data_IF_808081029877
#
_entry.id   IF_808081029877
#
_cell.length_a   1.000
_cell.length_b   1.000
_cell.length_c   1.000
_cell.angle_alpha   90.00
_cell.angle_beta   90.00
_cell.angle_gamma   90.00
#
_symmetry.space_group_name_H-M   'P 1'
#
loop_
_entity.id
_entity.type
_entity.pdbx_description
1 polymer ?
#
# COMPACT_ATOMS: atom_id res chain seq x y z
N UNK A 1 22.11 73.71 25.84
CA UNK A 1 23.09 71.81 25.11
C UNK A 1 21.75 71.61 26.04
N UNK A 2 20.34 71.20 25.42
CA UNK A 2 19.07 70.81 25.58
C UNK A 2 18.80 69.37 24.80
N UNK A 3 19.59 68.67 24.24
CA UNK A 3 19.70 67.29 23.29
C UNK A 3 19.64 66.26 23.43
N UNK A 4 19.58 65.87 24.50
CA UNK A 4 20.64 64.46 24.70
C UNK A 4 19.89 63.44 26.00
N UNK A 5 18.82 63.93 26.87
CA UNK A 5 18.26 63.85 27.69
C UNK A 5 16.44 62.61 27.47
N UNK A 6 16.14 63.11 25.92
CA UNK A 6 15.50 62.48 25.36
C UNK A 6 14.74 61.38 24.37
N UNK A 7 16.42 60.93 24.44
CA UNK A 7 16.49 59.54 23.96
C UNK A 7 16.70 58.48 24.55
N UNK A 8 17.55 58.86 25.94
CA UNK A 8 17.52 57.48 27.14
C UNK A 8 16.00 57.08 27.18
N UNK A 9 15.37 57.83 27.63
CA UNK A 9 13.73 57.30 27.78
C UNK A 9 13.27 56.43 26.74
N UNK A 10 13.09 56.96 25.71
CA UNK A 10 13.17 56.00 24.43
C UNK A 10 13.30 55.28 24.09
N UNK A 11 14.56 54.70 24.52
CA UNK A 11 15.48 53.46 24.30
C UNK A 11 14.44 52.36 25.68
N UNK A 12 14.79 52.96 26.91
CA UNK A 12 13.89 52.30 28.14
C UNK A 12 12.41 51.68 27.80
N UNK A 13 11.65 52.59 26.67
CA UNK A 13 10.56 52.63 26.62
C UNK A 13 10.40 51.33 25.88
N UNK A 14 11.31 51.42 24.69
CA UNK A 14 11.10 50.28 23.78
C UNK A 14 11.67 49.17 24.52
N UNK A 15 12.78 48.99 25.27
CA UNK A 15 13.30 47.86 25.70
C UNK A 15 11.63 47.17 26.13
N UNK A 16 11.30 48.10 27.59
CA UNK A 16 10.20 47.79 28.11
C UNK A 16 9.05 46.97 27.09
N UNK A 17 8.76 47.76 26.04
CA UNK A 17 7.52 46.90 24.49
C UNK A 17 8.38 46.22 24.13
N UNK A 18 9.33 45.75 24.02
CA UNK A 18 10.09 44.24 23.41
C UNK A 18 9.92 43.22 24.45
N UNK A 19 10.02 43.34 25.77
CA UNK A 19 10.40 42.61 26.86
C UNK A 19 8.67 42.15 27.10
N UNK A 20 7.75 43.11 27.27
CA UNK A 20 6.44 42.85 27.30
C UNK A 20 5.71 42.38 25.77
N UNK A 21 6.11 41.89 25.07
CA UNK A 21 5.56 41.58 23.81
C UNK A 21 6.23 39.87 23.93
N UNK A 22 7.42 39.75 24.07
CA UNK A 22 8.18 38.40 24.33
C UNK A 22 7.55 37.82 25.63
N UNK A 23 6.84 38.45 26.08
CA UNK A 23 5.70 37.90 27.62
C UNK A 23 4.28 37.56 26.94
N UNK A 24 3.80 38.53 26.82
CA UNK A 24 2.72 38.24 25.65
C UNK A 24 3.08 36.92 24.66
N UNK A 25 3.88 36.75 24.16
CA UNK A 25 3.87 35.99 22.59
C UNK A 25 4.57 34.48 23.33
N UNK A 26 4.90 34.78 24.51
CA UNK A 26 5.27 33.46 25.42
C UNK A 26 4.30 32.89 26.27
N UNK A 27 2.59 33.89 26.55
CA UNK A 27 2.22 33.36 27.20
C UNK A 27 0.63 33.40 26.03
N UNK A 28 0.70 33.48 24.65
CA UNK A 28 -0.24 32.95 23.85
C UNK A 28 0.29 31.67 23.44
N UNK A 29 1.92 31.33 23.47
CA UNK A 29 2.42 29.98 22.63
C UNK A 29 2.14 29.10 23.65
N UNK A 30 1.82 29.49 24.71
CA UNK A 30 1.24 28.34 25.90
C UNK A 30 -0.32 27.68 25.60
N UNK A 31 -1.26 28.46 25.20
CA UNK A 31 -2.15 28.31 24.27
C UNK A 31 -2.87 28.05 23.10
N UNK A 32 -1.53 28.77 22.39
CA UNK A 32 -2.09 28.17 20.40
C UNK A 32 -0.81 27.05 20.44
N UNK A 33 -1.33 25.99 20.09
CA UNK A 33 -0.84 24.88 19.33
C UNK A 33 -0.53 24.71 17.89
N UNK A 34 0.45 26.10 17.59
CA UNK A 34 0.66 26.41 16.26
C UNK A 34 2.28 25.82 16.11
N UNK A 35 2.57 24.16 15.70
CA UNK A 35 4.03 23.68 15.30
C UNK A 35 4.23 24.30 14.25
N UNK A 36 4.84 24.78 14.34
CA UNK A 36 5.37 25.76 12.87
C UNK A 36 6.41 25.02 12.85
N UNK A 37 6.73 23.67 12.32
CA UNK A 37 8.03 23.04 11.75
C UNK A 37 8.90 23.47 10.60
N UNK A 38 10.04 24.39 11.19
CA UNK A 38 11.06 24.70 10.69
C UNK A 38 12.77 23.60 10.10
N UNK A 39 11.68 22.97 10.28
CA UNK A 39 13.08 21.31 9.70
C UNK A 39 13.13 21.13 8.22
N UNK A 40 13.67 20.68 7.92
CA UNK A 40 13.40 20.60 6.05
C UNK A 40 13.12 19.84 5.79
N UNK A 41 12.71 18.28 6.64
CA UNK A 41 12.51 17.48 6.27
C UNK A 41 10.95 16.76 6.78
N UNK A 42 10.10 17.61 7.78
CA UNK A 42 9.00 16.53 8.09
C UNK A 42 9.11 15.37 8.72
N UNK A 43 10.15 14.85 8.95
CA UNK A 43 10.17 13.55 8.98
C UNK A 43 9.71 12.83 10.62
N UNK A 44 9.06 13.76 11.28
CA UNK A 44 8.72 13.66 12.40
C UNK A 44 6.80 14.20 12.44
N UNK A 45 6.42 14.03 11.73
CA UNK A 45 5.05 14.56 11.15
C UNK A 45 4.15 13.80 10.05
N UNK A 46 2.74 13.02 10.80
CA UNK A 46 1.55 12.20 10.05
C UNK A 46 1.70 13.34 9.12
N UNK A 47 1.39 12.20 7.84
CA UNK A 47 1.11 12.93 6.27
C UNK A 47 -0.29 12.80 6.72
N UNK A 48 -0.77 14.15 5.66
CA UNK A 48 -1.67 14.76 5.52
C UNK A 48 -2.70 13.73 5.09
N UNK A 49 -2.69 12.84 4.52
CA UNK A 49 -4.07 11.47 4.30
C UNK A 49 -4.04 11.21 6.15
N UNK A 50 -3.55 10.83 6.60
CA UNK A 50 -3.49 10.43 7.90
C UNK A 50 -3.58 11.38 8.81
N UNK A 51 -3.49 13.00 8.46
CA UNK A 51 -4.63 13.77 9.32
C UNK A 51 -5.94 13.69 9.34
N UNK A 52 -6.27 14.09 7.39
CA UNK A 52 -7.74 13.55 7.19
C UNK A 52 -8.53 12.65 7.74
N UNK A 53 -8.05 11.13 7.70
CA UNK A 53 -8.87 10.08 8.27
C UNK A 53 -9.25 10.16 9.83
N UNK A 54 -7.92 10.72 10.51
CA UNK A 54 -7.97 11.00 12.12
C UNK A 54 -8.96 12.26 12.44
N UNK A 55 -9.20 13.45 11.50
CA UNK A 55 -9.74 14.61 11.82
C UNK A 55 -11.28 13.88 11.48
N UNK A 56 -11.84 13.07 10.78
CA UNK A 56 -13.17 12.51 10.56
C UNK A 56 -13.88 11.61 11.10
N UNK A 57 -12.71 11.08 12.37
CA UNK A 57 -13.51 9.94 13.45
C UNK A 57 -14.46 10.64 13.97
N UNK A 58 -15.72 9.79 14.33
CA UNK A 58 -16.76 10.53 14.50
C UNK A 58 -17.31 9.85 15.91
N UNK A 59 -16.40 9.05 16.18
CA UNK A 59 -16.85 8.47 17.63
C UNK A 59 -15.48 8.85 18.44
N UNK A 60 -15.11 7.81 19.77
CA UNK A 60 -13.97 7.75 20.33
C UNK A 60 -13.17 6.18 19.79
N UNK A 61 -11.99 6.61 19.14
CA UNK A 61 -10.64 5.92 19.19
C UNK A 61 -9.99 5.76 20.58
N UNK A 62 -10.09 4.54 20.81
CA UNK A 62 -9.10 4.07 21.79
C UNK A 62 -8.04 2.93 21.53
N UNK A 63 -6.65 3.40 21.76
CA UNK A 63 -5.44 2.92 21.45
C UNK A 63 -4.92 2.11 22.61
N UNK A 64 -4.52 0.78 23.23
CA UNK A 64 -4.64 -0.13 23.96
C UNK A 64 -3.07 -0.43 23.67
N UNK A 65 -1.90 0.58 23.76
CA UNK A 65 -0.19 -0.27 23.23
C UNK A 65 0.43 -1.14 24.77
N UNK A 66 -0.09 -2.15 24.00
CA UNK A 66 1.29 -3.44 24.59
C UNK A 66 2.27 -3.32 24.86
N UNK A 67 3.26 -2.53 25.61
CA UNK A 67 4.50 -2.25 25.41
C UNK A 67 5.91 -3.09 26.50
N UNK A 68 6.36 -3.94 26.63
CA UNK A 68 7.30 -4.28 27.40
C UNK A 68 8.91 -3.48 27.69
N UNK A 69 8.95 -2.75 28.94
CA UNK A 69 9.72 -1.95 29.28
C UNK A 69 11.05 -2.43 28.79
N UNK A 70 12.00 -1.74 28.70
CA UNK A 70 13.67 -2.06 28.31
C UNK A 70 13.89 -2.97 27.35
N UNK A 71 13.33 -2.92 26.17
CA UNK A 71 13.71 -4.23 25.30
C UNK A 71 14.81 -3.62 24.48
N UNK A 72 15.51 -4.60 24.31
CA UNK A 72 16.95 -4.57 23.71
C UNK A 72 16.82 -3.70 22.26
N UNK A 73 18.12 -3.54 22.40
CA UNK A 73 18.48 -3.11 20.76
C UNK A 73 18.21 -4.07 19.80
N UNK A 74 17.71 -3.27 18.72
CA UNK A 74 17.47 -2.35 18.10
C UNK A 74 16.33 -1.24 18.85
N UNK A 75 15.32 -2.29 19.59
CA UNK A 75 14.27 -1.40 19.62
C UNK A 75 14.14 -0.52 21.45
N UNK A 76 15.15 -0.52 21.71
CA UNK A 76 15.27 0.21 23.12
C UNK A 76 14.58 2.07 22.90
N UNK A 77 14.05 2.48 21.85
CA UNK A 77 13.94 3.84 20.94
C UNK A 77 12.38 3.61 20.55
N UNK A 78 12.28 2.56 20.51
CA UNK A 78 10.78 2.05 20.00
C UNK A 78 9.53 2.81 20.57
N UNK A 79 9.63 2.26 21.85
CA UNK A 79 8.54 3.13 22.90
C UNK A 79 8.88 4.82 22.61
N UNK A 80 9.76 5.45 22.75
CA UNK A 80 9.52 6.81 22.46
C UNK A 80 8.74 7.05 21.46
N UNK A 81 9.26 6.38 20.38
CA UNK A 81 9.25 6.99 18.68
C UNK A 81 7.08 6.84 18.72
N UNK A 82 6.81 5.50 19.22
CA UNK A 82 5.84 5.32 19.13
C UNK A 82 4.62 6.11 19.79
N UNK A 83 4.87 6.45 21.07
CA UNK A 83 4.65 7.97 22.16
C UNK A 83 4.32 8.78 21.19
N UNK A 84 5.47 9.55 20.42
CA UNK A 84 5.68 10.84 20.17
C UNK A 84 4.62 10.73 18.63
N UNK A 85 4.56 9.29 17.97
CA UNK A 85 3.43 9.76 17.07
C UNK A 85 2.11 9.42 17.44
N UNK A 86 1.75 8.49 18.03
CA UNK A 86 0.16 8.44 18.79
C UNK A 86 0.40 10.12 19.20
N UNK A 87 1.13 10.72 19.92
CA UNK A 87 0.44 12.07 20.42
C UNK A 87 0.31 13.21 19.06
N UNK A 88 0.79 13.07 18.35
CA UNK A 88 0.46 13.68 16.53
C UNK A 88 -0.87 13.21 15.92
N UNK A 89 -1.10 11.91 16.16
CA UNK A 89 -2.63 11.54 16.03
C UNK A 89 -3.53 11.98 16.94
N UNK A 90 -3.21 11.77 18.04
CA UNK A 90 -4.38 12.24 19.23
C UNK A 90 -4.39 14.21 18.86
N UNK A 91 -3.38 15.08 18.22
CA UNK A 91 -3.54 16.59 18.48
C UNK A 91 -4.23 16.82 17.30
N UNK A 92 -4.62 15.76 16.42
CA UNK A 92 -4.81 15.93 15.08
C UNK A 92 -6.27 15.66 15.20
N UNK A 93 -6.57 14.73 15.91
CA UNK A 93 -8.33 13.79 16.14
C UNK A 93 -9.15 14.68 16.69
N UNK A 94 -8.88 16.01 17.06
CA UNK A 94 -10.04 16.88 17.18
C UNK A 94 -10.81 16.45 18.53
N UNK A 95 -10.04 15.55 19.61
CA UNK A 95 -10.60 15.20 20.91
C UNK A 95 -10.91 13.36 20.93
N UNK A 96 -11.00 12.69 19.60
CA UNK A 96 -12.28 11.83 19.39
C UNK A 96 -10.92 10.84 19.42
N UNK A 97 -9.61 10.87 19.99
CA UNK A 97 -8.50 9.61 20.18
C UNK A 97 -8.19 9.97 21.23
N UNK A 98 -8.05 8.53 22.11
CA UNK A 98 -7.27 8.62 23.23
C UNK A 98 -6.26 7.36 23.01
N UNK A 99 -5.27 7.52 23.67
CA UNK A 99 -4.27 6.20 23.97
C UNK A 99 -3.85 5.74 25.36
N UNK A 100 -3.31 4.49 24.92
CA UNK A 100 -2.85 4.30 26.88
C UNK A 100 -1.42 3.66 26.77
N UNK A 101 -0.63 3.30 27.53
CA UNK A 101 0.39 2.39 27.86
C UNK A 101 -0.22 1.62 28.39
N UNK A 102 -0.35 -0.40 28.28
CA UNK A 102 -0.59 -0.86 29.03
C UNK A 102 0.83 -1.44 29.89
N UNK A 103 0.89 -1.14 30.88
CA UNK A 103 1.86 -1.41 32.02
C UNK A 103 2.11 -2.77 32.00
N UNK A 104 3.27 -3.69 32.48
CA UNK A 104 3.80 -4.97 32.32
C UNK A 104 2.27 -6.04 31.93
N UNK A 105 2.42 -6.18 30.59
CA UNK A 105 1.96 -6.81 29.45
C UNK A 105 2.44 -8.25 29.98
N UNK A 106 3.48 -8.61 30.12
CA UNK A 106 3.76 -9.79 30.50
C UNK A 106 3.55 -10.56 31.59
N UNK A 107 2.97 -9.71 32.89
CA UNK A 107 2.66 -9.95 34.40
C UNK A 107 1.14 -9.59 34.60
N UNK A 108 1.14 -8.44 34.98
CA UNK A 108 -0.35 -7.70 35.57
C UNK A 108 -1.56 -7.66 34.47
N UNK A 109 -1.08 -7.18 33.43
CA UNK A 109 -2.06 -7.03 32.21
C UNK A 109 -1.84 -8.06 31.18
N UNK A 110 -1.10 -9.57 31.67
CA UNK A 110 -0.83 -10.98 30.76
C UNK A 110 -2.33 -11.09 30.62
N UNK A 111 -3.51 -10.84 31.43
CA UNK A 111 -5.16 -11.58 31.28
C UNK A 111 -5.71 -10.57 29.86
N UNK A 112 -5.38 -9.41 30.13
CA UNK A 112 -5.95 -8.59 28.78
C UNK A 112 -5.29 -8.54 27.51
N UNK A 113 -3.75 -8.68 27.61
CA UNK A 113 -3.47 -9.05 26.12
C UNK A 113 -3.62 -9.91 25.86
N UNK A 114 -3.70 -10.89 26.10
CA UNK A 114 -4.42 -12.63 25.88
C UNK A 114 -5.81 -12.50 25.40
N UNK A 115 -6.83 -11.67 26.08
CA UNK A 115 -8.11 -11.14 25.78
C UNK A 115 -8.43 -10.80 23.89
N UNK A 116 -7.13 -9.90 23.80
CA UNK A 116 -6.96 -9.40 22.67
C UNK A 116 -6.48 -10.48 21.72
N UNK A 117 -6.11 -11.57 21.74
CA UNK A 117 -5.52 -12.66 21.38
C UNK A 117 -3.73 -12.37 20.90
N UNK A 118 -3.25 -11.35 21.85
CA UNK A 118 -2.12 -10.70 21.49
C UNK A 118 -1.28 -12.05 22.17
N UNK A 119 0.03 -12.54 21.66
CA UNK A 119 0.82 -13.21 22.10
C UNK A 119 2.62 -12.45 22.48
N UNK A 120 3.17 -12.80 23.14
CA UNK A 120 4.61 -12.45 23.34
C UNK A 120 5.53 -12.65 22.10
N UNK A 121 6.79 -11.99 22.21
CA UNK A 121 7.83 -12.28 21.10
C UNK A 121 8.63 -12.37 21.79
N UNK A 122 9.96 -13.16 21.26
CA UNK A 122 10.94 -13.00 21.73
C UNK A 122 12.06 -12.17 20.92
N UNK A 123 12.47 -11.11 21.55
CA UNK A 123 14.22 -10.15 21.22
C UNK A 123 14.93 -11.05 21.26
N UNK A 124 15.87 -10.75 20.23
CA UNK A 124 17.39 -11.16 20.74
C UNK A 124 18.39 -9.78 21.33
N UNK A 125 18.52 -10.38 22.74
CA UNK A 125 19.79 -9.33 23.29
C UNK A 125 21.05 -9.55 22.60
N UNK A 126 21.59 -8.70 21.38
CA UNK A 126 23.25 -8.38 20.91
C UNK A 126 24.13 -7.98 21.83
N UNK A 127 24.63 -8.61 22.99
CA UNK A 127 25.27 -8.30 23.69
C UNK A 127 26.60 -9.37 24.15
N UNK A 128 27.75 -9.21 24.21
CA UNK A 128 29.05 -10.16 24.21
C UNK A 128 28.61 -11.60 24.93
N UNK A 129 28.88 -12.86 24.12
CA UNK A 129 29.07 -14.16 24.76
C UNK A 129 28.00 -14.87 25.22
N UNK A 130 26.70 -14.54 25.12
CA UNK A 130 25.80 -15.55 25.58
C UNK A 130 24.19 -15.02 24.83
N UNK A 131 23.79 -15.16 23.80
CA UNK A 131 22.66 -15.33 23.45
C UNK A 131 21.45 -15.73 24.18
N UNK A 132 20.72 -14.14 25.02
CA UNK A 132 20.23 -14.11 25.98
C UNK A 132 19.08 -13.64 25.15
N UNK A 133 17.97 -14.29 25.27
CA UNK A 133 15.88 -13.93 25.10
C UNK A 133 15.47 -13.34 25.90
N UNK A 134 14.77 -12.32 25.56
CA UNK A 134 13.82 -11.14 26.65
C UNK A 134 12.48 -11.60 25.84
N UNK A 135 11.55 -12.13 26.72
CA UNK A 135 10.48 -12.12 26.09
C UNK A 135 9.75 -10.66 25.88
N UNK A 136 8.66 -10.04 25.12
CA UNK A 136 8.08 -8.79 25.25
C UNK A 136 7.01 -8.81 24.25
N UNK A 137 6.13 -7.50 25.09
CA UNK A 137 5.62 -7.04 23.71
C UNK A 137 5.60 -5.80 23.26
N UNK A 138 5.12 -5.62 21.70
CA UNK A 138 5.71 -4.78 21.38
C UNK A 138 4.03 -4.58 19.79
N UNK A 139 2.76 -4.54 20.39
CA UNK A 139 1.64 -4.41 20.28
C UNK A 139 0.48 -3.56 20.04
N UNK A 140 -0.58 -3.41 19.49
CA UNK A 140 -1.58 -2.53 20.05
C UNK A 140 -3.27 -3.06 19.59
N UNK A 141 -3.52 -1.95 20.39
CA UNK A 141 -5.33 -2.50 19.60
C UNK A 141 -6.31 -1.19 19.49
N UNK A 142 -6.77 -1.39 18.50
CA UNK A 142 -7.40 -0.13 18.30
C UNK A 142 -9.36 -0.59 18.75
N UNK A 143 -9.80 0.59 19.50
CA UNK A 143 -11.30 0.41 19.43
C UNK A 143 -11.80 1.38 19.44
N UNK A 144 -12.76 1.35 18.70
CA UNK A 144 -14.06 2.18 17.87
C UNK A 144 -14.98 1.51 17.47
N UNK A 145 -16.28 2.48 18.17
CA UNK A 145 -17.82 2.13 17.62
C UNK A 145 -17.88 0.67 18.19
N UNK A 146 -17.18 0.02 18.84
CA UNK A 146 -17.55 -1.55 19.74
C UNK A 146 -17.34 -2.68 19.03
N UNK A 147 -16.55 -1.95 17.99
CA UNK A 147 -15.28 -3.07 17.45
C UNK A 147 -13.84 -2.94 17.54
N UNK A 148 -13.31 -3.44 17.67
CA UNK A 148 -11.77 -3.66 17.70
C UNK A 148 -10.67 -3.85 16.66
N UNK A 149 -9.83 -3.83 16.79
CA UNK A 149 -8.41 -4.69 15.54
C UNK A 149 -7.28 -4.10 16.18
N UNK A 150 -6.33 -4.59 15.90
CA UNK A 150 -5.47 -4.80 16.46
C UNK A 150 -3.91 -5.23 15.08
N UNK A 151 -2.72 -4.55 15.57
CA UNK A 151 -0.77 -4.38 15.43
C UNK A 151 -0.58 -6.02 16.21
N UNK A 152 -0.47 -6.76 16.31
CA UNK A 152 0.17 -8.41 17.19
C UNK A 152 1.47 -8.30 17.42
N UNK A 153 2.09 -7.78 16.20
CA UNK A 153 3.44 -6.83 16.67
C UNK A 153 4.03 -6.42 15.38
N UNK A 154 4.74 -4.86 15.74
CA UNK A 154 4.92 -3.67 15.43
C UNK A 154 6.29 -4.14 15.19
N UNK A 155 6.71 -4.30 13.41
CA UNK A 155 8.20 -5.18 13.12
C UNK A 155 8.95 -3.79 12.99
N UNK A 156 8.12 -3.24 11.48
CA UNK A 156 8.82 -1.43 11.39
C UNK A 156 8.43 -0.60 11.94
N UNK A 157 9.40 0.33 12.10
CA UNK A 157 8.04 1.55 12.95
C UNK A 157 8.55 3.05 11.79
N UNK A 158 8.84 2.51 10.26
CA UNK A 158 8.87 3.39 9.20
C UNK A 158 7.38 3.18 8.75
N UNK A 159 6.45 1.89 8.63
CA UNK A 159 5.47 1.24 8.30
C UNK A 159 4.19 1.76 9.06
N UNK A 160 4.55 1.84 10.30
CA UNK A 160 3.49 1.62 11.40
C UNK A 160 2.69 2.98 11.14
N UNK A 161 2.88 4.19 10.45
CA UNK A 161 1.35 5.24 9.92
C UNK A 161 0.76 4.58 9.31
N UNK A 162 1.30 4.09 8.24
CA UNK A 162 0.40 3.50 7.40
C UNK A 162 -0.55 2.08 8.32
N UNK A 163 -0.14 1.01 8.71
CA UNK A 163 -0.78 -0.27 9.65
C UNK A 163 -1.77 0.38 10.57
N UNK A 164 -1.24 1.56 11.23
CA UNK A 164 -2.19 2.22 11.70
C UNK A 164 -2.91 2.58 11.42
N UNK A 165 -3.33 4.00 10.65
CA UNK A 165 -4.36 4.33 9.69
C UNK A 165 -5.36 3.92 8.45
N UNK A 166 -4.54 2.46 8.22
CA UNK A 166 -5.23 1.64 7.45
C UNK A 166 -6.24 0.74 8.38
N UNK A 167 -5.95 0.12 9.80
CA UNK A 167 -6.66 0.18 10.75
C UNK A 167 -7.81 0.43 10.94
N UNK A 168 -7.18 2.23 11.64
CA UNK A 168 -8.22 3.21 11.95
C UNK A 168 -9.72 3.30 10.64
N UNK A 169 -9.45 2.93 9.34
CA UNK A 169 -9.88 3.50 8.32
C UNK A 169 -11.01 2.26 8.60
N UNK A 170 -10.66 1.01 8.36
CA UNK A 170 -11.23 0.12 8.47
C UNK A 170 -12.42 -0.21 9.82
N UNK A 171 -12.64 0.79 10.84
CA UNK A 171 -13.01 0.62 12.22
C UNK A 171 -13.87 1.78 11.91
N UNK A 172 -13.47 2.97 10.93
CA UNK A 172 -14.02 4.33 11.39
C UNK A 172 -15.26 4.19 10.13
N UNK A 173 -14.81 3.63 8.90
CA UNK A 173 -15.56 3.08 7.84
C UNK A 173 -16.19 1.70 7.45
N UNK A 174 -16.97 1.06 8.30
CA UNK A 174 -17.52 -0.11 8.21
C UNK A 174 -18.15 -0.27 6.46
N UNK A 175 -18.79 0.45 5.87
CA UNK A 175 -19.15 0.24 5.04
C UNK A 175 -17.99 -0.20 3.84
N UNK A 176 -17.46 -1.30 3.61
CA UNK A 176 -16.36 -1.83 3.17
C UNK A 176 -16.48 -1.44 1.25
N UNK A 177 -16.07 -1.35 1.04
CA UNK A 177 -15.85 -0.65 -0.39
C UNK A 177 -15.99 -1.85 -1.01
N UNK A 178 -16.90 -1.94 -2.08
CA UNK A 178 -17.00 -3.03 -3.04
C UNK A 178 -15.79 -3.28 -4.08
N UNK A 179 -15.17 -4.04 -4.03
CA UNK A 179 -14.54 -4.69 -5.27
C UNK A 179 -14.87 -6.11 -6.16
N UNK A 180 -14.89 -5.62 -7.60
CA UNK A 180 -16.05 -6.44 -8.18
C UNK A 180 -14.62 -7.28 -8.88
N UNK A 181 -14.67 -8.92 -9.62
CA UNK A 181 -14.47 -9.38 -10.09
C UNK A 181 -15.38 -10.02 -11.66
N UNK A 182 -14.83 -9.81 -12.53
CA UNK A 182 -15.87 -10.48 -13.60
C UNK A 182 -15.69 -11.87 -13.55
N UNK A 183 -16.67 -12.33 -14.33
CA UNK A 183 -16.67 -13.79 -14.80
C UNK A 183 -17.78 -13.71 -15.45
N UNK A 184 -17.73 -14.89 -16.32
CA UNK A 184 -18.39 -15.20 -17.76
C UNK A 184 -17.88 -15.47 -18.98
N UNK A 185 -17.06 -14.64 -18.92
CA UNK A 185 -16.03 -15.01 -20.52
C UNK A 185 -14.72 -15.46 -20.22
N UNK A 186 -14.93 -16.87 -19.47
CA UNK A 186 -13.32 -17.71 -19.13
C UNK A 186 -12.19 -16.92 -18.75
N UNK A 187 -12.53 -15.92 -17.20
CA UNK A 187 -11.97 -15.34 -16.45
C UNK A 187 -11.53 -16.28 -15.53
N UNK A 188 -10.21 -16.36 -14.76
CA UNK A 188 -10.08 -17.04 -13.59
C UNK A 188 -11.02 -16.78 -12.69
N UNK A 189 -10.93 -17.83 -12.01
CA UNK A 189 -12.17 -17.96 -10.91
C UNK A 189 -11.45 -17.38 -9.76
N UNK A 190 -12.47 -16.66 -8.86
CA UNK A 190 -11.90 -16.31 -7.32
C UNK A 190 -11.38 -17.67 -6.78
N UNK A 191 -12.34 -18.35 -6.55
CA UNK A 191 -12.04 -19.81 -5.94
C UNK A 191 -11.06 -20.76 -6.90
N UNK A 192 -9.79 -20.57 -6.39
CA UNK A 192 -8.74 -21.18 -7.73
C UNK A 192 -7.59 -20.57 -7.49
N UNK A 193 -7.15 -20.12 -8.78
CA UNK A 193 -6.04 -18.90 -8.92
C UNK A 193 -5.70 -17.87 -8.14
N UNK A 194 -6.97 -17.21 -7.79
CA UNK A 194 -7.18 -16.11 -7.60
C UNK A 194 -7.12 -16.02 -6.12
N UNK A 195 -7.40 -17.22 -5.52
CA UNK A 195 -7.89 -17.11 -3.66
C UNK A 195 -7.14 -16.04 -3.11
N UNK A 196 -5.47 -16.08 -3.23
CA UNK A 196 -4.42 -15.28 -2.04
C UNK A 196 -5.31 -13.57 -2.38
N UNK A 197 -5.12 -13.56 -3.68
CA UNK A 197 -5.40 -12.31 -4.05
C UNK A 197 -7.19 -11.74 -3.61
N UNK A 198 -7.67 -12.30 -3.49
CA UNK A 198 -9.24 -12.45 -3.03
C UNK A 198 -8.99 -12.43 -1.36
N UNK A 199 -8.59 -13.05 -0.87
CA UNK A 199 -8.03 -13.00 0.70
C UNK A 199 -7.44 -11.31 1.25
N UNK A 200 -5.91 -10.93 0.23
CA UNK A 200 -5.49 -9.48 0.41
C UNK A 200 -7.15 -8.86 0.30
N UNK A 201 -7.33 -8.68 -0.72
CA UNK A 201 -8.75 -8.04 -0.61
C UNK A 201 -9.41 -8.26 0.26
N UNK A 202 -9.74 -9.07 0.96
CA UNK A 202 -11.10 -8.89 1.70
C UNK A 202 -10.72 -8.58 3.38
N UNK A 203 -9.47 -8.34 3.54
CA UNK A 203 -8.69 -7.56 4.48
C UNK A 203 -9.16 -6.04 4.57
N UNK A 204 -9.62 -5.41 3.70
CA UNK A 204 -10.21 -4.32 3.63
C UNK A 204 -11.41 -3.80 2.42
N UNK A 205 -11.90 -4.56 1.87
CA UNK A 205 -12.63 -4.51 1.10
C UNK A 205 -13.77 -5.77 0.82
N UNK A 206 -15.04 -5.64 0.16
CA UNK A 206 -16.13 -6.67 -0.06
C UNK A 206 -15.93 -6.82 -1.31
N UNK A 207 -15.25 -8.04 -1.71
CA UNK A 207 -14.88 -8.73 -2.54
C UNK A 207 -16.03 -9.92 -3.62
N UNK A 208 -16.69 -9.49 -4.74
CA UNK A 208 -17.79 -9.96 -5.30
C UNK A 208 -17.85 -10.27 -6.94
N UNK A 209 -18.03 -11.51 -7.08
CA UNK A 209 -18.11 -11.92 -8.25
C UNK A 209 -19.31 -10.79 -9.54
N UNK A 210 -18.85 -10.68 -10.71
CA UNK A 210 -20.03 -9.96 -11.30
C UNK A 210 -20.00 -10.64 -12.76
N UNK A 211 -21.17 -10.68 -13.54
CA UNK A 211 -22.02 -11.12 -14.52
C UNK A 211 -21.95 -10.21 -15.19
N UNK A 212 -20.94 -9.29 -16.17
CA UNK A 212 -21.37 -8.79 -17.41
C UNK A 212 -22.49 -8.81 -18.32
N UNK A 213 -22.42 -9.85 -18.37
CA UNK A 213 -23.89 -10.59 -19.28
C UNK A 213 -25.25 -10.44 -18.93
N UNK A 214 -25.22 -10.28 -17.57
CA UNK A 214 -26.49 -10.43 -16.65
C UNK A 214 -26.91 -9.10 -16.07
N UNK A 215 -25.96 -8.00 -15.75
CA UNK A 215 -26.17 -6.92 -15.19
C UNK A 215 -26.49 -5.91 -16.41
N UNK A 216 -27.59 -5.30 -16.26
CA UNK A 216 -27.90 -3.49 -16.87
C UNK A 216 -26.56 -2.67 -17.50
N UNK A 217 -26.02 -2.08 -15.65
CA UNK A 217 -24.53 -1.77 -15.33
C UNK A 217 -23.93 -1.99 -14.27
N UNK A 218 -22.61 -2.33 -14.10
CA UNK A 218 -22.10 -2.03 -12.72
C UNK A 218 -22.54 -1.35 -11.91
N UNK A 219 -22.98 -1.55 -10.79
CA UNK A 219 -23.31 -0.86 -9.23
C UNK A 219 -22.14 0.02 -8.91
N UNK A 220 -22.78 1.30 -8.38
CA UNK A 220 -22.00 2.48 -8.01
C UNK A 220 -21.11 1.98 -6.46
N UNK A 221 -21.64 1.48 -5.73
CA UNK A 221 -20.81 0.61 -4.41
C UNK A 221 -19.93 0.16 -4.91
N UNK A 222 -19.09 -0.24 -6.24
CA UNK A 222 -18.30 -0.93 -6.90
C UNK A 222 -17.27 0.52 -7.03
N UNK A 223 -16.04 0.16 -6.22
CA UNK A 223 -15.13 1.31 -6.73
C UNK A 223 -13.66 0.66 -7.73
N UNK A 224 -14.19 -0.37 -7.53
CA UNK A 224 -12.58 -1.06 -8.22
C UNK A 224 -13.59 -2.22 -9.43
N UNK A 225 -12.96 -2.53 -10.49
CA UNK A 225 -13.69 -3.66 -11.43
C UNK A 225 -12.37 -4.58 -11.87
N UNK A 226 -12.22 -5.40 -11.41
CA UNK A 226 -10.56 -6.14 -11.89
C UNK A 226 -11.38 -7.02 -13.05
N UNK A 227 -10.60 -7.64 -14.41
CA UNK A 227 -11.02 -8.58 -15.09
C UNK A 227 -10.23 -9.20 -15.82
N UNK A 228 -9.45 -10.16 -15.05
CA UNK A 228 -8.60 -11.18 -14.92
C UNK A 228 -8.30 -12.37 -16.20
N UNK A 229 -7.82 -12.71 -17.34
CA UNK A 229 -7.03 -13.16 -18.18
C UNK A 229 -8.69 -14.14 -18.85
N UNK A 230 -9.74 -13.13 -18.95
CA UNK A 230 -10.75 -13.55 -19.50
C UNK A 230 -10.41 -14.11 -21.47
N UNK A 231 -11.15 -15.39 -21.55
CA UNK A 231 -10.42 -16.31 -23.25
C UNK A 231 -11.45 -16.04 -23.94
N UNK A 232 -12.63 -15.54 -23.53
CA UNK A 232 -14.20 -15.27 -24.57
C UNK A 232 -14.29 -13.82 -24.98
N UNK A 233 -14.83 -13.92 -25.81
CA UNK A 233 -15.10 -12.23 -26.79
C UNK A 233 -16.48 -11.64 -25.73
N UNK A 234 -16.52 -10.43 -25.53
CA UNK A 234 -17.00 -9.61 -24.68
C UNK A 234 -18.11 -9.43 -25.87
N UNK A 235 -19.99 -9.15 -25.56
CA UNK A 235 -20.69 -8.56 -26.17
C UNK A 235 -20.51 -7.53 -26.63
N UNK A 236 -21.29 -6.45 -27.41
CA UNK A 236 -21.52 -5.07 -27.41
C UNK A 236 -21.83 -4.65 -26.14
N UNK A 237 -22.97 -5.26 -25.87
CA UNK A 237 -23.59 -4.91 -24.61
C UNK A 237 -22.58 -4.55 -23.36
N UNK A 238 -21.99 -5.64 -23.15
CA UNK A 238 -20.53 -5.77 -22.17
C UNK A 238 -20.06 -4.55 -22.08
N UNK A 239 -19.56 -4.85 -23.45
CA UNK A 239 -18.23 -3.88 -23.65
C UNK A 239 -19.00 -2.14 -23.44
N UNK A 240 -20.20 -1.82 -23.57
CA UNK A 240 -20.91 -0.33 -23.77
C UNK A 240 -21.16 -0.21 -21.92
N UNK A 241 -21.66 -1.45 -21.69
CA UNK A 241 -21.50 -1.71 -19.77
C UNK A 241 -20.30 -0.71 -19.22
N UNK A 242 -19.48 -1.67 -19.39
CA UNK A 242 -17.80 -1.42 -19.26
C UNK A 242 -17.39 0.02 -19.50
N UNK A 243 -17.36 0.35 -20.84
CA UNK A 243 -17.52 2.05 -21.17
C UNK A 243 -17.93 2.69 -20.24
N UNK A 244 -19.26 2.65 -20.03
CA UNK A 244 -20.24 3.71 -19.10
C UNK A 244 -19.46 3.53 -17.54
N UNK A 245 -19.00 2.25 -17.13
CA UNK A 245 -18.11 2.24 -16.15
C UNK A 245 -16.91 3.38 -15.63
N UNK A 246 -16.34 3.24 -16.86
CA UNK A 246 -14.99 4.05 -16.82
C UNK A 246 -15.16 5.16 -16.95
N UNK A 247 -16.36 5.66 -18.18
CA UNK A 247 -16.63 7.08 -18.11
C UNK A 247 -17.27 7.89 -17.01
N UNK A 248 -17.70 7.24 -15.99
CA UNK A 248 -18.47 7.47 -15.15
C UNK A 248 -17.01 8.17 -13.61
N UNK A 249 -16.43 7.79 -14.28
CA UNK A 249 -14.73 7.73 -13.30
C UNK A 249 -14.51 6.03 -12.29
N UNK A 250 -14.92 4.96 -12.91
CA UNK A 250 -14.95 4.04 -11.99
C UNK A 250 -13.73 3.65 -12.75
N UNK A 251 -12.92 3.29 -11.43
CA UNK A 251 -11.35 2.10 -11.72
C UNK A 251 -11.53 0.58 -12.07
N UNK A 252 -10.72 0.24 -13.22
CA UNK A 252 -10.54 -0.95 -13.63
C UNK A 252 -9.28 -1.43 -14.07
N UNK A 253 -8.91 -2.34 -13.37
CA UNK A 253 -7.54 -3.50 -13.17
C UNK A 253 -8.20 -4.62 -14.63
N UNK A 254 -7.18 -4.03 -15.89
CA UNK A 254 -7.09 -5.57 -17.11
C UNK A 254 -6.09 -6.52 -16.83
N UNK A 255 -5.76 -7.46 -16.46
CA UNK A 255 -5.01 -8.65 -16.36
C UNK A 255 -5.00 -9.23 -18.13
N UNK A 256 -5.01 -8.90 -19.18
CA UNK A 256 -5.23 -9.55 -20.57
C UNK A 256 -4.06 -10.32 -20.96
N UNK A 257 -4.15 -11.32 -21.73
CA UNK A 257 -3.23 -11.85 -22.25
C UNK A 257 -4.01 -12.25 -24.38
N UNK A 258 -3.45 -11.91 -25.14
CA UNK A 258 -3.75 -12.11 -26.30
C UNK A 258 -3.54 -13.77 -26.50
N UNK A 259 -2.61 -14.38 -25.74
CA UNK A 259 -2.32 -15.71 -26.39
C UNK A 259 -2.41 -16.59 -25.09
N UNK A 260 -2.94 -17.87 -25.19
CA UNK A 260 -3.78 -19.19 -23.98
C UNK A 260 -2.03 -20.48 -24.08
N UNK A 261 -1.94 -20.54 -23.64
CA UNK A 261 -0.54 -21.74 -23.36
C UNK A 261 -1.31 -22.78 -23.26
N UNK A 262 -1.32 -23.83 -24.05
CA UNK A 262 -1.63 -25.21 -23.50
C UNK A 262 -0.66 -25.87 -23.11
N UNK A 263 0.22 -25.79 -21.56
CA UNK A 263 1.29 -26.72 -21.52
C UNK A 263 0.79 -28.13 -21.50
N UNK A 264 -0.54 -29.12 -21.80
CA UNK A 264 -0.53 -30.40 -22.24
C UNK A 264 -0.75 -30.35 -23.42
N UNK A 265 -1.05 -30.07 -24.48
CA UNK A 265 -0.84 -30.19 -25.88
C UNK A 265 0.21 -29.01 -26.27
N UNK A 266 0.94 -28.59 -25.52
CA UNK A 266 2.18 -27.86 -26.38
C UNK A 266 1.93 -26.70 -27.21
N UNK A 267 0.51 -26.35 -27.51
CA UNK A 267 -0.22 -25.53 -28.42
C UNK A 267 -0.15 -23.63 -27.72
N UNK A 268 -0.17 -23.05 -28.33
CA UNK A 268 -0.17 -21.91 -28.33
C UNK A 268 -1.72 -21.31 -28.80
N UNK A 269 -3.05 -20.84 -28.49
CA UNK A 269 -4.47 -20.48 -29.19
C UNK A 269 -4.55 -18.95 -28.74
N UNK A 270 -4.55 -18.37 -29.90
CA UNK A 270 -5.23 -16.83 -30.01
C UNK A 270 -6.26 -16.28 -29.13
N UNK A 271 -6.19 -15.22 -28.64
CA UNK A 271 -7.24 -14.81 -27.61
C UNK A 271 -7.82 -13.56 -28.20
N UNK A 272 -9.24 -14.08 -28.40
CA UNK A 272 -9.62 -12.43 -28.99
C UNK A 272 -10.63 -12.38 -27.86
N UNK A 273 -10.72 -11.25 -27.37
CA UNK A 273 -11.82 -10.88 -26.18
C UNK A 273 -12.98 -9.85 -26.93
N UNK A 274 -12.45 -9.00 -27.57
CA UNK A 274 -12.38 -7.69 -28.29
C UNK A 274 -12.39 -6.54 -26.93
N UNK A 275 -11.76 -6.59 -25.97
CA UNK A 275 -11.00 -5.61 -24.96
C UNK A 275 -10.13 -4.87 -25.61
N UNK A 276 -9.05 -5.15 -26.38
CA UNK A 276 -8.32 -4.49 -27.39
C UNK A 276 -8.75 -3.31 -27.93
N UNK A 277 -10.51 -3.53 -28.61
CA UNK A 277 -10.42 -2.22 -29.28
C UNK A 277 -11.40 -1.33 -28.34
N UNK A 278 -11.67 -1.68 -27.07
CA UNK A 278 -12.01 -1.07 -26.13
C UNK A 278 -10.76 -0.22 -25.51
N UNK A 279 -9.32 -0.58 -25.08
CA UNK A 279 -8.18 -0.24 -24.68
C UNK A 279 -7.80 0.53 -25.58
N UNK A 280 -7.69 0.57 -26.88
CA UNK A 280 -7.34 1.70 -28.30
C UNK A 280 -7.81 3.11 -27.63
N UNK A 281 -9.36 3.00 -27.76
CA UNK A 281 -10.36 4.22 -27.39
C UNK A 281 -9.50 4.80 -26.16
N UNK A 282 -8.44 4.09 -24.90
CA UNK A 282 -8.13 4.59 -23.63
C UNK A 282 -7.02 5.37 -24.41
N UNK A 283 -5.94 4.72 -25.44
CA UNK A 283 -4.60 5.17 -25.33
C UNK A 283 -3.49 3.90 -25.56
N UNK A 284 -4.42 3.02 -25.21
CA UNK A 284 -3.41 1.94 -24.66
C UNK A 284 -3.83 0.59 -25.64
N UNK A 285 -3.07 0.29 -26.13
CA UNK A 285 -3.41 -1.28 -27.38
C UNK A 285 -2.18 -2.46 -26.20
N UNK A 286 -3.00 -3.88 -26.67
CA UNK A 286 -2.36 -4.93 -26.29
C UNK A 286 -2.10 -5.48 -27.76
N UNK A 287 -0.89 -5.57 -27.80
CA UNK A 287 -0.20 -6.39 -29.01
C UNK A 287 -0.56 -8.03 -29.11
N UNK A 288 -0.36 -8.78 -30.29
CA UNK A 288 -0.73 -10.31 -30.42
C UNK A 288 1.01 -10.70 -30.41
N UNK A 289 1.62 -10.43 -29.53
CA UNK A 289 2.59 -10.90 -29.60
C UNK A 289 3.14 -11.56 -27.93
N UNK A 290 4.35 -12.04 -27.98
CA UNK A 290 4.90 -12.42 -26.59
C UNK A 290 6.35 -12.12 -26.11
N UNK A 291 6.07 -11.00 -25.10
CA UNK A 291 7.38 -10.62 -24.84
C UNK A 291 8.44 -11.70 -24.52
N UNK A 292 9.47 -11.32 -24.93
CA UNK A 292 10.67 -12.13 -24.62
C UNK A 292 12.27 -11.15 -23.67
N UNK A 293 12.81 -12.06 -22.65
CA UNK A 293 13.74 -10.99 -22.19
C UNK A 293 15.19 -11.89 -21.73
N UNK A 294 16.26 -11.42 -22.42
CA UNK A 294 17.44 -11.90 -21.61
C UNK A 294 17.48 -12.73 -20.31
N UNK A 295 16.92 -11.45 -19.39
CA UNK A 295 16.46 -11.32 -18.10
C UNK A 295 15.68 -12.47 -17.81
N UNK A 296 15.52 -13.51 -17.52
CA UNK A 296 14.33 -14.81 -17.66
C UNK A 296 14.76 -16.02 -16.60
N UNK A 297 13.72 -17.01 -16.61
CA UNK A 297 14.01 -17.80 -15.44
C UNK A 297 15.26 -18.39 -16.34
N UNK A 298 16.02 -19.13 -15.69
CA UNK A 298 16.88 -20.16 -15.98
C UNK A 298 16.49 -21.81 -14.89
N UNK A 299 16.72 -22.98 -15.64
CA UNK A 299 16.89 -23.82 -14.97
C UNK A 299 18.21 -24.70 -15.23
N UNK A 300 18.21 -26.05 -14.61
CA UNK A 300 19.64 -26.76 -14.93
C UNK A 300 18.98 -28.05 -15.44
N UNK A 301 19.13 -28.27 -16.43
CA UNK A 301 18.72 -29.92 -17.30
C UNK A 301 20.21 -30.49 -17.53
N UNK A 302 19.94 -32.02 -16.46
CA UNK A 302 20.98 -33.27 -16.95
C UNK A 302 20.85 -33.67 -18.34
N UNK A 303 21.98 -32.88 -19.16
CA UNK A 303 22.20 -33.71 -20.57
C UNK A 303 23.02 -34.87 -20.35
N UNK A 304 22.72 -35.72 -20.78
CA UNK A 304 23.74 -37.32 -20.97
C UNK A 304 24.52 -36.67 -22.17
N UNK A 305 25.73 -36.85 -21.81
CA UNK A 305 26.50 -37.14 -22.76
C UNK A 305 28.16 -38.34 -22.79
N UNK A 306 28.81 -38.74 -23.25
CA UNK A 306 29.39 -39.46 -23.47
C UNK A 306 30.33 -39.67 -21.86
N UNK A 307 30.51 -40.56 -21.26
CA UNK A 307 30.98 -40.57 -19.51
C UNK A 307 30.45 -39.91 -18.21
N UNK A 308 28.85 -39.51 -18.83
CA UNK A 308 28.09 -39.35 -17.60
C UNK A 308 26.78 -38.17 -17.97
N UNK A 309 26.61 -37.68 -16.98
CA UNK A 309 25.40 -36.65 -17.41
C UNK A 309 26.27 -34.95 -17.15
N UNK A 310 26.00 -33.71 -18.04
CA UNK A 310 26.73 -32.94 -17.87
C UNK A 310 25.69 -31.67 -17.53
N UNK A 311 25.57 -30.83 -16.33
CA UNK A 311 24.46 -29.93 -16.19
C UNK A 311 24.60 -28.79 -16.75
N UNK A 312 23.67 -28.55 -17.93
CA UNK A 312 23.27 -27.21 -18.85
C UNK A 312 22.05 -26.48 -18.25
N UNK A 313 22.59 -24.89 -18.43
CA UNK A 313 21.59 -24.13 -17.93
C UNK A 313 20.83 -23.57 -18.91
N UNK A 314 19.30 -24.19 -19.00
CA UNK A 314 18.45 -23.65 -20.08
C UNK A 314 17.56 -22.84 -19.76
N UNK A 315 17.94 -21.22 -20.56
CA UNK A 315 16.71 -20.28 -20.40
C UNK A 315 15.16 -20.46 -20.81
N UNK A 316 14.57 -19.53 -20.18
CA UNK A 316 13.28 -19.85 -20.73
C UNK A 316 12.30 -18.02 -21.28
N UNK A 317 12.76 -17.54 -22.30
CA UNK A 317 12.93 -16.61 -22.74
C UNK A 317 11.42 -15.69 -22.29
N UNK A 318 10.06 -16.27 -22.05
CA UNK A 318 9.47 -15.91 -22.11
C UNK A 318 8.85 -16.12 -20.68
N UNK A 319 9.30 -16.17 -19.85
CA UNK A 319 9.47 -16.43 -18.35
C UNK A 319 10.13 -15.03 -18.19
N UNK A 320 9.77 -14.31 -18.14
CA UNK A 320 10.75 -12.74 -17.93
C UNK A 320 10.58 -11.89 -16.40
N UNK A 321 11.62 -11.56 -15.80
CA UNK A 321 12.24 -10.64 -14.53
C UNK A 321 12.10 -9.76 -14.60
N UNK A 322 10.97 -8.75 -14.43
CA UNK A 322 11.03 -7.46 -14.20
C UNK A 322 11.58 -7.14 -12.95
N UNK A 323 12.95 -5.65 -13.23
CA UNK A 323 13.37 -5.46 -12.54
C UNK A 323 13.15 -3.80 -12.25
N UNK A 324 12.94 -3.49 -13.41
CA UNK A 324 12.73 -1.47 -13.84
C UNK A 324 11.69 -1.28 -13.19
N UNK A 325 11.11 -0.81 -12.29
CA UNK A 325 10.11 -0.30 -11.82
C UNK A 325 10.25 1.23 -11.87
N UNK A 326 8.63 2.23 -11.77
CA UNK A 326 9.17 3.29 -12.14
C UNK A 326 9.16 3.71 -11.00
N UNK A 327 10.27 4.59 -10.16
CA UNK A 327 10.67 4.79 -8.86
C UNK A 327 10.24 6.24 -8.21
N UNK A 328 9.22 7.02 -9.22
CA UNK A 328 8.32 8.05 -8.70
C UNK A 328 7.26 7.48 -8.68
N UNK A 329 6.22 6.72 -8.61
CA UNK A 329 5.17 6.19 -8.88
C UNK A 329 4.90 5.22 -7.29
N UNK A 330 4.13 5.71 -6.44
CA UNK A 330 4.13 5.39 -5.02
C UNK A 330 3.74 3.27 -4.93
N UNK A 331 3.12 3.30 -5.94
CA UNK A 331 3.11 1.66 -6.14
C UNK A 331 3.71 1.09 -6.71
N UNK A 332 5.01 1.12 -7.41
CA UNK A 332 6.23 0.85 -7.71
C UNK A 332 7.24 1.04 -7.31
N UNK A 333 7.28 1.84 -6.59
CA UNK A 333 8.78 2.66 -5.95
C UNK A 333 9.65 1.71 -4.92
N UNK A 334 8.70 0.95 -4.44
CA UNK A 334 9.57 -0.08 -3.47
C UNK A 334 9.62 -2.15 -3.90
N UNK A 335 9.16 -1.39 -5.71
CA UNK A 335 9.12 -3.20 -5.90
C UNK A 335 10.56 -3.34 -6.47
N UNK A 336 11.16 -4.84 -6.19
CA UNK A 336 12.44 -5.14 -6.88
C UNK A 336 12.90 -5.63 -7.75
N UNK A 337 11.66 -7.47 -7.48
CA UNK A 337 11.34 -8.16 -9.13
C UNK A 337 10.29 -8.44 -8.89
N UNK A 338 8.94 -8.81 -10.02
CA UNK A 338 7.99 -9.10 -10.56
C UNK A 338 8.44 -10.31 -11.76
N UNK A 339 7.94 -11.50 -11.74
CA UNK A 339 8.09 -12.58 -12.90
C UNK A 339 6.73 -12.25 -13.51
N UNK A 340 6.93 -12.70 -14.91
CA UNK A 340 5.83 -12.55 -15.77
C UNK A 340 5.74 -13.58 -16.53
N UNK A 341 5.18 -14.73 -16.84
CA UNK A 341 5.01 -16.11 -17.81
C UNK A 341 4.02 -15.63 -19.08
N UNK A 342 4.93 -15.46 -20.73
CA UNK A 342 4.07 -15.38 -21.17
C UNK A 342 3.30 -14.17 -21.82
N UNK A 343 3.96 -13.32 -21.53
CA UNK A 343 3.11 -11.91 -21.44
C UNK A 343 2.72 -11.27 -22.86
N UNK A 344 1.78 -10.78 -23.42
CA UNK A 344 1.66 -9.61 -24.20
C UNK A 344 2.13 -8.46 -23.92
N UNK A 345 3.28 -7.88 -25.11
CA UNK A 345 3.46 -6.60 -24.63
C UNK A 345 2.20 -5.60 -25.23
N UNK A 346 2.21 -4.26 -24.61
CA UNK A 346 1.47 -2.65 -24.63
C UNK A 346 2.08 -2.19 -25.59
N UNK A 347 1.16 -1.74 -26.34
CA UNK A 347 1.50 -1.15 -27.45
C UNK A 347 1.23 0.56 -27.41
N UNK A 348 2.26 1.54 -26.53
CA UNK A 348 2.52 2.43 -26.46
C UNK A 348 2.80 3.72 -27.70
N UNK A 349 2.30 3.19 -28.65
CA UNK A 349 2.30 4.14 -30.35
C UNK A 349 0.55 4.70 -30.11
N UNK A 350 -0.25 3.63 -29.81
CA UNK A 350 -1.26 4.31 -29.39
C UNK A 350 -1.52 5.97 -29.19
N UNK A 351 -2.52 6.95 -30.05
CA UNK A 351 -2.42 8.42 -29.31
C UNK A 351 -3.43 8.49 -28.05
N UNK A 352 -3.13 8.79 -27.13
CA UNK A 352 -3.68 9.04 -25.78
C UNK A 352 -4.46 10.18 -26.31
N UNK A 353 -5.84 10.14 -25.66
CA UNK A 353 -6.66 10.83 -25.76
C UNK A 353 -6.77 12.16 -25.09
N UNK A 354 -7.39 13.14 -25.82
CA UNK A 354 -7.49 15.09 -24.81
C UNK A 354 -7.92 14.34 -23.29
N UNK A 355 -7.12 14.89 -22.53
CA UNK A 355 -7.96 14.86 -20.85
C UNK A 355 -6.82 13.34 -20.77
N UNK A 356 -6.34 12.29 -20.87
CA UNK A 356 -5.87 10.71 -20.70
C UNK A 356 -4.29 11.22 -20.35
N UNK A 357 -3.83 10.96 -19.30
CA UNK A 357 -3.03 10.87 -18.78
C UNK A 357 -2.03 9.24 -18.49
N UNK A 358 -0.99 8.60 -19.34
CA UNK A 358 -0.24 7.17 -19.26
C UNK A 358 0.50 7.55 -18.31
N UNK A 359 0.91 6.80 -17.21
CA UNK A 359 1.78 6.93 -16.93
C UNK A 359 2.68 5.01 -16.79
N UNK A 360 3.81 4.92 -17.02
CA UNK A 360 4.52 3.92 -17.29
C UNK A 360 4.64 2.80 -16.08
N UNK A 361 4.42 1.98 -15.60
CA UNK A 361 5.10 1.71 -14.06
C UNK A 361 6.16 0.64 -14.05
N UNK A 362 5.66 -0.04 -14.98
CA UNK A 362 7.30 -0.69 -15.60
C UNK A 362 7.82 -1.13 -16.74
N UNK A 363 8.57 -1.48 -16.96
CA UNK A 363 9.32 -2.18 -18.62
C UNK A 363 10.32 -3.44 -18.21
N UNK A 364 10.50 -4.13 -19.73
CA UNK A 364 11.46 -5.10 -19.75
C UNK A 364 12.60 -4.80 -19.43
N UNK A 365 13.91 -5.33 -19.89
CA UNK A 365 15.31 -4.96 -19.95
C UNK A 365 15.41 -3.86 -21.35
N UNK A 366 16.61 -3.66 -21.72
CA UNK A 366 17.20 -3.33 -22.80
C UNK A 366 17.34 -4.11 -23.99
N UNK A 367 17.47 -5.49 -23.18
CA UNK A 367 17.87 -6.71 -23.98
C UNK A 367 16.53 -7.31 -24.06
N UNK A 368 15.50 -6.84 -24.40
CA UNK A 368 13.69 -7.74 -24.36
C UNK A 368 13.71 -7.38 -26.24
N UNK A 369 12.80 -7.92 -26.34
CA UNK A 369 12.34 -8.10 -27.34
C UNK A 369 10.87 -8.97 -27.81
N UNK A 370 10.29 -9.14 -28.97
CA UNK A 370 9.19 -9.81 -29.56
C UNK A 370 9.44 -10.94 -29.77
N UNK A 371 8.42 -12.01 -30.05
CA UNK A 371 8.33 -13.11 -30.64
C UNK A 371 7.12 -12.85 -31.09
N UNK A 372 6.75 -12.82 -32.38
CA UNK A 372 5.14 -12.98 -32.68
C UNK A 372 4.85 -14.40 -33.55
N UNK A 373 3.97 -14.66 -33.21
CA UNK A 373 3.42 -16.12 -34.07
C UNK A 373 3.35 -16.22 -35.76
#
# INVERSE_FOLDING_TARGET
MAGAIKTKSAAVVNILIVILILVVINLLSINIFARWDLTEENIYSISEPSKKIISSLDDRLTVKVFFTEDLPAPHNTDRRYLKDLLDDFKAYSNGNMVYEFVDNPLTENRQEASSYNLQPVQFNVMGSTTAEQKLGYKALVLIYGGQNEKIPFINNMEMFEYDFIRLVKKLSEPAKTRVAFTFGHGELPLEGQLTIAKQILQEDFEVAPIDLRKVPEIPQDIEALFIVAPSQRFSDRALYVLDQYIMRGGKVGFFLNRFKMNQNLGTIDKVDTRLNSLLRAYGVGVNQNFAIDQNCYTYTDLRRVEGGFMPVNVKVPFFININNFNEENLVTKYQKTMSLIGASTLDTSVQVPEGVEREILFTTSEESGTISE
#
